data_IF_642846006635
#
_entry.id   IF_642846006635
#
_cell.length_a   1.000
_cell.length_b   1.000
_cell.length_c   1.000
_cell.angle_alpha   90.00
_cell.angle_beta   90.00
_cell.angle_gamma   90.00
#
_symmetry.space_group_name_H-M   'P 1'
#
loop_
_entity.id
_entity.type
_entity.pdbx_description
1 polymer ?
#
# COMPACT_ATOMS: atom_id res chain seq x y z
N UNK A 1 -4.38 23.53 5.32
CA UNK A 1 -3.09 22.87 4.44
C UNK A 1 -3.16 22.07 4.18
N UNK A 2 -3.71 21.28 2.48
CA UNK A 2 -4.01 20.37 1.80
C UNK A 2 -3.28 18.90 2.31
N UNK A 3 -4.46 18.17 2.64
CA UNK A 3 -3.90 17.13 3.20
C UNK A 3 -3.15 15.89 2.19
N UNK A 4 -3.24 16.15 1.34
CA UNK A 4 -3.18 15.36 -0.02
C UNK A 4 -1.04 16.06 -0.57
N UNK A 5 -1.03 17.14 -0.43
CA UNK A 5 0.14 18.24 0.08
C UNK A 5 0.53 17.48 0.33
N UNK A 6 0.31 17.06 2.10
CA UNK A 6 1.07 16.58 3.33
C UNK A 6 1.43 15.25 2.74
N UNK A 7 0.64 14.33 2.69
CA UNK A 7 0.97 13.33 2.47
C UNK A 7 2.14 13.24 1.56
N UNK A 8 1.85 13.84 0.04
CA UNK A 8 2.90 13.80 -1.03
C UNK A 8 4.37 14.08 -0.22
N UNK A 9 4.24 15.23 0.89
CA UNK A 9 5.87 15.14 0.97
C UNK A 9 6.33 14.66 2.30
N UNK A 10 5.47 13.84 3.03
CA UNK A 10 6.05 13.00 4.02
C UNK A 10 6.16 12.03 3.28
N UNK A 11 5.51 11.34 2.04
CA UNK A 11 5.91 10.31 0.91
C UNK A 11 7.42 10.43 0.24
N UNK A 12 8.08 11.96 -0.03
CA UNK A 12 9.09 12.20 -0.80
C UNK A 12 9.95 12.09 0.18
N UNK A 13 9.86 12.70 1.69
CA UNK A 13 10.42 12.69 2.38
C UNK A 13 11.11 11.04 2.90
N UNK A 14 10.01 10.25 3.15
CA UNK A 14 10.19 8.46 3.46
C UNK A 14 11.06 7.87 2.09
N UNK A 15 11.03 8.18 1.13
CA UNK A 15 11.43 7.45 0.26
C UNK A 15 12.77 7.71 -0.25
N UNK A 16 13.35 9.31 0.68
CA UNK A 16 14.57 9.46 0.40
C UNK A 16 15.36 9.49 1.23
N UNK A 17 14.76 8.89 2.50
CA UNK A 17 15.20 8.90 4.30
C UNK A 17 16.32 7.49 4.49
N UNK A 18 17.00 7.71 4.79
CA UNK A 18 18.19 6.14 4.78
C UNK A 18 18.14 5.59 6.01
N UNK A 19 17.73 6.06 6.76
CA UNK A 19 17.21 5.37 8.37
C UNK A 19 16.01 4.34 8.46
N UNK A 20 14.91 4.63 7.65
CA UNK A 20 13.46 4.17 7.84
C UNK A 20 13.25 2.97 6.05
N UNK A 21 12.98 1.94 6.40
CA UNK A 21 12.69 1.25 5.58
C UNK A 21 11.44 0.91 5.22
N UNK A 22 10.78 1.12 6.02
CA UNK A 22 8.72 0.58 6.10
C UNK A 22 8.10 1.55 6.64
N UNK A 23 7.02 1.92 5.48
CA UNK A 23 5.81 2.57 5.71
C UNK A 23 4.79 1.78 5.74
N UNK A 24 3.51 2.20 6.57
CA UNK A 24 1.97 1.94 6.60
C UNK A 24 1.95 3.41 5.83
N UNK A 25 1.03 3.31 5.06
CA UNK A 25 0.03 4.09 4.22
C UNK A 25 -1.05 3.83 4.15
N UNK A 26 -1.66 4.46 5.20
CA UNK A 26 -3.44 4.43 5.59
C UNK A 26 -4.15 5.17 5.65
N UNK A 27 -5.28 5.36 5.77
CA UNK A 27 -6.44 6.88 5.60
C UNK A 27 -7.44 5.43 4.76
N UNK A 28 -8.84 6.58 4.99
CA UNK A 28 -9.78 6.58 3.93
C UNK A 28 -9.94 6.88 2.35
N UNK A 29 -8.44 7.31 2.20
CA UNK A 29 -9.24 7.94 0.77
C UNK A 29 -7.93 7.10 0.10
N UNK A 30 -8.43 5.92 -0.59
CA UNK A 30 -7.92 4.86 -1.08
C UNK A 30 -7.38 5.57 -2.36
N UNK A 31 -7.95 6.51 -3.22
CA UNK A 31 -7.78 7.27 -4.44
C UNK A 31 -6.31 8.00 -4.18
N UNK A 32 -6.76 8.72 -3.49
CA UNK A 32 -5.68 9.63 -3.23
C UNK A 32 -4.27 8.90 -2.32
N UNK A 33 -4.12 7.81 -1.98
CA UNK A 33 -3.42 7.40 -1.37
C UNK A 33 -2.47 6.76 -2.71
N UNK A 34 -3.08 6.05 -3.36
CA UNK A 34 -2.81 5.69 -4.77
C UNK A 34 -1.83 6.41 -5.43
N UNK A 35 -2.70 7.59 -5.14
CA UNK A 35 -1.79 8.60 -6.55
C UNK A 35 -1.21 8.90 -5.99
N UNK A 36 -1.14 9.00 -5.09
CA UNK A 36 0.12 10.17 -4.05
C UNK A 36 1.30 9.46 -3.80
N UNK A 37 1.21 8.04 -3.41
CA UNK A 37 2.55 7.10 -3.92
C UNK A 37 3.03 6.87 -5.18
N UNK A 38 2.40 6.70 -5.91
CA UNK A 38 2.92 6.53 -7.40
C UNK A 38 3.71 8.32 -7.96
N UNK A 39 3.32 9.04 -7.45
CA UNK A 39 3.28 10.64 -7.86
C UNK A 39 5.08 10.73 -7.05
N UNK A 40 4.94 9.82 -5.90
CA UNK A 40 6.21 10.33 -4.67
C UNK A 40 7.56 9.64 -5.22
N UNK A 41 7.06 8.24 -5.81
CA UNK A 41 7.90 7.56 -6.33
C UNK A 41 8.56 7.90 -7.72
N UNK A 42 7.51 8.20 -8.62
CA UNK A 42 7.95 9.13 -10.00
C UNK A 42 8.83 9.93 -9.92
N UNK A 43 8.47 11.07 -8.91
CA UNK A 43 9.30 12.03 -8.45
C UNK A 43 11.18 11.96 -8.41
N UNK A 44 10.80 10.69 -8.11
CA UNK A 44 12.66 10.67 -7.48
C UNK A 44 13.57 10.03 -8.62
N UNK A 45 12.92 9.86 -9.73
CA UNK A 45 13.03 9.23 -10.62
C UNK A 45 13.04 7.85 -11.16
N UNK A 46 14.29 7.27 -12.20
CA UNK A 46 14.16 5.92 -12.73
C UNK A 46 14.67 5.35 -11.52
N UNK A 47 13.28 4.46 -10.70
CA UNK A 47 13.02 3.61 -9.68
C UNK A 47 12.58 2.39 -10.51
N UNK A 48 13.08 1.11 -9.72
CA UNK A 48 12.76 -0.34 -10.44
C UNK A 48 11.67 -0.56 -8.78
N UNK A 49 10.58 -1.08 -8.92
CA UNK A 49 10.15 -1.43 -7.99
C UNK A 49 9.18 -2.90 -8.53
N UNK A 50 8.53 -3.59 -7.09
CA UNK A 50 8.02 -4.68 -6.78
C UNK A 50 6.44 -4.29 -6.11
N UNK A 51 5.30 -4.76 -6.99
CA UNK A 51 4.09 -4.67 -6.11
C UNK A 51 3.42 -6.32 -6.10
N UNK A 52 3.80 -6.82 -4.55
CA UNK A 52 3.57 -7.78 -3.94
C UNK A 52 2.09 -7.89 -4.19
N UNK A 53 1.34 -8.96 -4.55
CA UNK A 53 -0.54 -8.89 -4.85
C UNK A 53 -0.10 -9.90 -3.68
N UNK A 54 -1.26 -9.15 -2.43
CA UNK A 54 -1.05 -10.44 -1.17
C UNK A 54 -2.96 -10.54 -1.67
N UNK A 55 -3.46 -11.69 -1.24
CA UNK A 55 -4.80 -12.31 -1.23
C UNK A 55 -5.66 -11.99 -2.17
N UNK A 56 -4.68 -11.62 -3.15
CA UNK A 56 -5.64 -11.23 -4.51
C UNK A 56 -5.55 -12.11 -5.67
N UNK A 57 -6.04 -11.98 -6.71
CA UNK A 57 -6.10 -12.75 -7.96
C UNK A 57 -5.10 -12.02 -9.31
N UNK A 58 -5.15 -12.40 -9.97
CA UNK A 58 -4.35 -11.86 -11.37
C UNK A 58 -5.00 -11.15 -11.56
N UNK A 59 -6.11 -10.28 -11.30
CA UNK A 59 -6.71 -9.02 -11.99
C UNK A 59 -6.17 -7.75 -11.02
N UNK A 60 -6.12 -8.32 -10.07
CA UNK A 60 -5.33 -7.43 -8.90
C UNK A 60 -4.49 -6.39 -9.62
N UNK A 61 -3.27 -6.90 -10.53
CA UNK A 61 -2.73 -5.89 -11.34
C UNK A 61 -3.44 -4.60 -11.79
N UNK A 62 -4.27 -5.07 -12.59
CA UNK A 62 -5.17 -3.85 -13.16
C UNK A 62 -6.20 -3.52 -11.63
N UNK A 63 -6.23 -3.90 -10.44
CA UNK A 63 -7.07 -2.99 -9.83
C UNK A 63 -6.24 -2.64 -9.27
N UNK A 64 -5.17 -2.36 -8.54
CA UNK A 64 -4.02 -2.33 -8.23
C UNK A 64 -4.14 -0.04 -8.68
N UNK A 65 -4.22 -0.09 -10.02
CA UNK A 65 -4.25 1.10 -10.64
C UNK A 65 -5.26 1.53 -10.86
N UNK A 66 -6.65 1.11 -10.99
CA UNK A 66 -8.04 1.10 -11.28
C UNK A 66 -8.23 1.86 -9.31
N UNK A 67 -7.40 1.57 -8.64
CA UNK A 67 -7.84 2.78 -7.34
C UNK A 67 -6.94 3.33 -7.56
N UNK A 68 -6.02 4.00 -8.09
CA UNK A 68 -5.67 5.03 -8.79
C UNK A 68 -6.49 6.05 -9.63
N UNK A 69 -7.51 5.45 -10.24
CA UNK A 69 -8.30 6.29 -11.78
C UNK A 69 -7.46 5.87 -12.67
N UNK A 70 -6.37 5.09 -12.94
CA UNK A 70 -5.25 4.97 -14.22
C UNK A 70 -5.91 4.12 -14.91
N UNK A 71 -7.35 3.92 -15.59
CA UNK A 71 -7.65 2.93 -15.78
C UNK A 71 -7.64 2.47 -17.37
N UNK A 72 -6.57 3.11 -17.97
CA UNK A 72 -5.46 2.77 -19.49
C UNK A 72 -4.38 2.51 -19.62
N UNK A 73 -3.82 2.09 -17.85
CA UNK A 73 -2.35 1.58 -17.62
C UNK A 73 -2.52 -0.17 -18.07
N UNK A 74 -1.40 -0.53 -19.33
CA UNK A 74 -1.45 -1.73 -19.30
C UNK A 74 -0.77 -2.80 -18.63
N UNK A 75 -0.98 -3.50 -17.48
CA UNK A 75 -0.72 -3.90 -16.97
C UNK A 75 0.04 -5.24 -17.41
N UNK A 76 1.09 -5.72 -17.28
CA UNK A 76 1.71 -7.03 -17.77
C UNK A 76 0.47 -8.17 -17.97
N UNK A 77 1.20 -9.28 -18.60
CA UNK A 77 0.42 -10.38 -18.84
C UNK A 77 1.00 -11.70 -18.13
N UNK A 78 1.57 -11.21 -17.19
CA UNK A 78 2.42 -12.48 -16.38
C UNK A 78 3.24 -11.88 -15.25
N UNK A 79 3.28 -12.31 -13.94
CA UNK A 79 4.14 -12.13 -12.82
C UNK A 79 5.44 -11.98 -13.32
N UNK A 80 6.54 -11.43 -12.59
CA UNK A 80 7.81 -11.17 -13.67
C UNK A 80 7.90 -10.29 -14.60
N UNK A 81 6.99 -10.35 -15.52
CA UNK A 81 7.44 -8.99 -16.44
C UNK A 81 7.43 -7.68 -16.10
N UNK A 82 8.10 -6.89 -16.80
CA UNK A 82 8.33 -5.55 -16.62
C UNK A 82 7.12 -4.79 -16.77
N UNK A 83 6.44 -3.76 -16.48
CA UNK A 83 6.15 -2.62 -17.00
C UNK A 83 6.49 -1.45 -17.08
N UNK A 84 6.68 -0.42 -17.83
CA UNK A 84 6.78 0.95 -17.54
C UNK A 84 5.52 1.84 -17.51
N UNK A 85 5.75 2.66 -15.94
CA UNK A 85 4.83 3.81 -15.80
C UNK A 85 5.72 5.03 -15.39
N UNK A 86 5.68 5.84 -16.60
CA UNK A 86 6.82 7.06 -17.10
C UNK A 86 8.04 6.62 -16.22
N UNK A 87 9.05 7.14 -15.60
CA UNK A 87 9.95 6.69 -14.70
C UNK A 87 10.12 5.28 -13.75
N UNK A 88 9.12 4.89 -13.48
CA UNK A 88 8.84 3.85 -12.45
C UNK A 88 8.88 2.24 -13.78
N UNK A 89 10.09 1.67 -13.41
CA UNK A 89 10.16 0.49 -13.90
C UNK A 89 9.23 -0.31 -12.86
N UNK A 90 8.39 -0.89 -13.33
CA UNK A 90 7.25 -2.01 -12.16
C UNK A 90 7.09 -3.10 -12.67
N UNK A 91 7.22 -4.13 -11.55
CA UNK A 91 7.11 -5.75 -11.76
C UNK A 91 5.70 -6.07 -10.57
N UNK A 92 5.51 -6.84 -10.80
CA UNK A 92 3.91 -7.77 -10.25
C UNK A 92 4.66 -9.04 -9.85
N UNK A 93 4.26 -9.66 -8.15
CA UNK A 93 4.20 -10.74 -8.13
C UNK A 93 3.67 -11.46 -6.58
N UNK A 94 3.03 -12.34 -6.67
CA UNK A 94 2.21 -13.13 -5.83
C UNK A 94 2.69 -12.82 -4.50
N UNK A 95 2.32 -12.78 -3.21
CA UNK A 95 2.78 -13.16 -2.28
C UNK A 95 2.13 -14.10 -1.13
N UNK A 96 2.63 -15.12 -1.60
CA UNK A 96 1.86 -16.42 -0.99
C UNK A 96 2.57 -16.62 1.06
N UNK A 97 1.54 -16.73 1.57
CA UNK A 97 1.52 -16.48 2.99
C UNK A 97 1.89 -18.30 3.35
N UNK A 98 1.56 -19.05 2.35
CA UNK A 98 1.52 -20.58 2.57
C UNK A 98 3.05 -21.95 2.93
N UNK A 99 3.92 -21.18 2.33
CA UNK A 99 4.93 -22.06 2.00
C UNK A 99 6.36 -20.56 2.06
N UNK A 100 7.28 -20.96 2.36
CA UNK A 100 8.37 -20.65 2.91
C UNK A 100 8.49 -18.51 2.97
N UNK A 101 9.10 -17.99 4.00
CA UNK A 101 9.00 -16.65 4.12
C UNK A 101 10.70 -16.63 3.28
N UNK A 102 11.37 -17.36 3.25
CA UNK A 102 12.53 -16.95 2.62
C UNK A 102 12.61 -17.26 0.74
N UNK A 103 12.01 -17.61 0.51
CA UNK A 103 11.45 -17.07 -0.87
C UNK A 103 11.29 -15.56 -1.68
N UNK A 104 11.41 -14.85 -1.24
CA UNK A 104 10.83 -13.44 -1.19
C UNK A 104 12.20 -12.46 -0.83
N UNK A 105 13.19 -13.17 0.14
CA UNK A 105 14.36 -12.51 0.59
C UNK A 105 15.32 -11.56 -0.10
N UNK A 106 15.54 -12.25 -1.52
CA UNK A 106 16.39 -12.18 -2.76
C UNK A 106 15.84 -10.63 -3.25
N UNK A 107 15.10 -10.43 -3.23
CA UNK A 107 14.44 -9.15 -4.26
C UNK A 107 15.08 -7.74 -3.80
N UNK A 108 16.31 -7.31 -4.76
CA UNK A 108 16.62 -6.19 -4.91
C UNK A 108 15.82 -5.11 -5.56
N UNK A 109 14.83 -4.81 -5.29
CA UNK A 109 13.79 -3.20 -5.75
C UNK A 109 14.62 -1.81 -4.97
N UNK A 110 14.32 -0.99 -5.48
CA UNK A 110 14.25 0.50 -5.06
C UNK A 110 13.34 0.25 -4.04
N UNK A 111 12.38 0.24 -4.55
CA UNK A 111 11.04 -0.02 -3.81
C UNK A 111 9.81 -1.53 -3.78
N UNK A 112 9.32 -1.72 -2.58
CA UNK A 112 7.94 -3.20 -3.09
C UNK A 112 7.22 -2.27 -2.28
N UNK A 113 6.07 -2.52 -2.70
CA UNK A 113 4.74 -2.50 -2.45
C UNK A 113 3.61 -3.53 -1.83
N UNK A 114 3.66 -4.41 -0.54
CA UNK A 114 2.59 -5.24 -0.25
C UNK A 114 1.26 -4.39 -0.25
N UNK A 115 0.02 -5.01 -1.40
CA UNK A 115 -1.11 -4.72 -1.24
C UNK A 115 -2.38 -5.50 -2.04
N UNK A 116 -3.26 -5.43 -1.69
CA UNK A 116 -4.22 -4.77 -0.32
C UNK A 116 -3.48 -5.51 0.76
N UNK A 117 -2.65 -4.44 2.02
CA UNK A 117 -2.51 -4.98 3.36
C UNK A 117 -3.59 -5.27 4.07
N UNK A 118 -4.37 -4.65 3.99
CA UNK A 118 -5.78 -5.27 4.71
C UNK A 118 -6.64 -6.81 4.70
N UNK A 119 -5.97 -7.18 3.67
CA UNK A 119 -6.73 -9.19 3.85
C UNK A 119 -5.97 -9.65 5.02
N UNK A 120 -4.28 -9.11 5.48
CA UNK A 120 -3.49 -9.35 6.27
C UNK A 120 -3.24 -9.06 7.52
N UNK A 121 -4.37 -7.70 8.23
CA UNK A 121 -4.19 -6.91 9.35
C UNK A 121 -5.22 -7.90 10.40
N UNK A 122 -5.92 -8.70 10.13
CA UNK A 122 -6.12 -9.54 11.39
C UNK A 122 -5.35 -11.30 11.77
N UNK A 123 -4.42 -11.65 10.47
CA UNK A 123 -3.91 -13.23 11.15
C UNK A 123 -2.17 -12.79 11.29
N UNK A 124 -2.30 -12.94 12.50
CA UNK A 124 -0.96 -12.95 13.11
C UNK A 124 0.53 -13.70 12.85
N UNK A 125 -0.10 -14.45 11.60
CA UNK A 125 1.36 -15.32 11.16
C UNK A 125 1.80 -14.53 10.37
N UNK A 126 0.58 -13.97 9.06
CA UNK A 126 1.39 -13.12 8.22
C UNK A 126 1.64 -11.82 8.47
N UNK A 127 1.20 -11.33 9.58
CA UNK A 127 1.82 -9.53 10.26
C UNK A 127 3.01 -10.39 10.66
N UNK A 128 3.67 -11.28 11.26
CA UNK A 128 4.76 -12.02 11.41
C UNK A 128 5.96 -12.10 10.13
N UNK A 129 5.21 -12.87 9.41
CA UNK A 129 5.69 -13.23 7.86
C UNK A 129 6.38 -11.84 7.44
N UNK A 130 5.32 -10.84 7.39
CA UNK A 130 5.62 -9.74 6.82
C UNK A 130 6.47 -8.73 7.54
N UNK A 131 7.18 -8.67 8.68
CA UNK A 131 8.45 -8.27 9.73
C UNK A 131 9.09 -9.45 9.48
N UNK A 132 9.81 -10.51 9.35
CA UNK A 132 10.76 -11.33 9.02
C UNK A 132 10.69 -11.06 7.60
N UNK A 133 10.10 -10.70 6.49
CA UNK A 133 10.11 -10.21 5.40
C UNK A 133 10.92 -9.05 5.26
N UNK A 134 10.29 -8.07 5.98
CA UNK A 134 10.73 -6.54 5.84
C UNK A 134 12.02 -6.45 6.30
N UNK A 135 12.79 -7.25 7.77
CA UNK A 135 14.14 -7.53 8.06
C UNK A 135 14.96 -8.00 6.82
N UNK A 136 14.72 -8.88 6.43
CA UNK A 136 16.03 -9.82 5.56
C UNK A 136 15.51 -9.19 4.34
N UNK A 137 14.83 -8.34 3.87
CA UNK A 137 14.47 -7.57 2.57
C UNK A 137 15.90 -6.89 1.71
N UNK A 138 16.45 -7.59 0.47
CA UNK A 138 17.49 -6.50 0.06
C UNK A 138 17.08 -5.29 -0.33
N UNK A 139 15.06 -5.30 -0.58
CA UNK A 139 14.74 -3.95 -1.07
C UNK A 139 14.92 -2.60 -0.17
N UNK A 140 15.52 -1.50 -0.67
CA UNK A 140 15.22 -0.21 -0.03
C UNK A 140 14.26 0.48 0.92
N UNK A 141 13.19 0.21 0.21
CA UNK A 141 11.82 0.88 0.91
C UNK A 141 10.32 -0.17 0.35
N UNK A 142 9.97 -0.23 1.67
CA UNK A 142 8.67 -1.41 1.58
C UNK A 142 7.52 -0.77 2.27
N UNK A 143 6.63 -0.57 1.37
CA UNK A 143 5.51 0.31 1.43
C UNK A 143 4.08 -0.53 1.70
N UNK A 144 3.74 -0.89 2.78
CA UNK A 144 2.41 -1.29 3.35
C UNK A 144 1.18 -0.39 2.84
N UNK A 145 0.02 -1.22 1.84
CA UNK A 145 -0.94 -0.14 1.13
C UNK A 145 -2.07 -0.76 1.70
N UNK A 146 -3.12 0.11 2.58
CA UNK A 146 -4.73 -0.29 2.70
C UNK A 146 -5.37 0.32 1.75
N UNK A 147 -6.28 -0.43 1.67
CA UNK A 147 -7.67 -0.20 0.71
C UNK A 147 -8.88 -0.27 2.10
N UNK A 148 -9.95 0.66 1.69
CA UNK A 148 -11.42 0.17 2.25
C UNK A 148 -11.18 0.59 3.90
N UNK A 149 -10.46 1.39 4.31
CA UNK A 149 -11.13 1.99 5.71
C UNK A 149 -11.89 2.99 6.13
N UNK A 150 -12.81 2.79 7.02
CA UNK A 150 -12.29 1.96 8.64
C UNK A 150 -12.51 0.49 8.38
N UNK A 151 -13.29 0.49 7.36
CA UNK A 151 -13.64 -1.42 7.60
C UNK A 151 -12.60 -2.47 7.90
N UNK A 152 -11.54 -1.80 7.00
CA UNK A 152 -10.48 -2.79 7.37
C UNK A 152 -9.04 -2.22 8.40
N UNK A 153 -9.35 -2.58 9.65
CA UNK A 153 -8.32 -1.40 10.36
C UNK A 153 -6.27 -2.07 10.28
N UNK A 154 -5.63 -1.18 9.72
CA UNK A 154 -4.11 -1.76 10.09
C UNK A 154 -3.72 -1.67 11.07
N UNK A 155 -4.37 -1.31 12.34
CA UNK A 155 -3.60 -1.06 13.38
C UNK A 155 -2.26 -2.34 13.95
N UNK A 156 -2.73 -3.61 13.39
CA UNK A 156 -1.63 -4.80 13.80
C UNK A 156 -0.41 -4.57 13.40
N UNK A 157 -0.39 -3.47 12.11
CA UNK A 157 0.43 -3.80 11.03
C UNK A 157 1.71 -2.44 11.60
N UNK A 158 0.77 -1.75 12.60
CA UNK A 158 1.26 -0.05 13.13
C UNK A 158 2.83 -0.09 13.84
N UNK A 159 2.65 -1.41 14.51
CA UNK A 159 3.70 -2.02 15.45
C UNK A 159 4.91 -2.84 14.92
N UNK A 160 5.03 -2.64 13.77
CA UNK A 160 6.16 -3.47 12.56
C UNK A 160 6.51 -2.23 11.64
N UNK A 161 6.08 -1.10 11.59
CA UNK A 161 6.78 0.02 10.65
C UNK A 161 7.23 1.20 10.90
N UNK A 162 8.73 1.33 10.22
CA UNK A 162 9.22 2.66 10.89
C UNK A 162 8.64 3.86 10.91
N UNK A 163 7.33 4.05 9.75
CA UNK A 163 6.57 5.09 9.87
C UNK A 163 5.23 5.29 9.09
N UNK A 164 4.14 5.63 9.47
CA UNK A 164 2.71 5.59 9.51
C UNK A 164 2.66 6.91 8.77
N UNK A 165 1.97 7.13 7.64
CA UNK A 165 1.02 8.58 7.06
C UNK A 165 0.15 8.14 6.41
N UNK A 166 -0.93 8.55 7.43
CA UNK A 166 -2.57 8.76 7.22
C UNK A 166 -3.19 9.87 6.48
N UNK A 167 -3.82 9.20 5.37
CA UNK A 167 -4.28 10.18 4.18
C UNK A 167 -5.81 10.19 4.30
N UNK A 168 -6.70 10.92 4.75
CA UNK A 168 -8.32 10.87 4.93
C UNK A 168 -8.51 11.58 4.27
N UNK A 169 -8.09 12.31 3.65
CA UNK A 169 -8.92 14.16 3.12
C UNK A 169 -10.06 14.54 3.81
N UNK A 170 -9.85 14.66 5.20
CA UNK A 170 -11.00 15.17 5.97
C UNK A 170 -10.70 16.74 5.45
N UNK A 171 -9.60 17.84 5.18
CA UNK A 171 -9.82 19.03 5.03
C UNK A 171 -10.10 18.94 3.23
N UNK A 172 -9.08 18.17 2.66
CA UNK A 172 -9.24 18.41 1.31
C UNK A 172 -10.79 17.98 0.68
N UNK A 173 -11.64 16.92 1.28
CA UNK A 173 -12.66 16.10 0.70
C UNK A 173 -13.62 16.00 2.15
N UNK A 174 -14.48 17.52 2.88
CA UNK A 174 -14.64 16.94 3.81
C UNK A 174 -16.22 16.13 4.41
N UNK A 175 -17.08 16.32 3.31
CA UNK A 175 -17.98 15.84 2.56
C UNK A 175 -18.28 14.41 2.39
N UNK A 176 -17.38 13.59 1.57
CA UNK A 176 -16.76 12.23 1.44
C UNK A 176 -16.64 11.45 2.30
N UNK A 177 -15.39 12.80 3.29
CA UNK A 177 -14.92 12.01 4.46
C UNK A 177 -15.81 11.69 5.75
N UNK A 178 -16.66 12.70 5.90
CA UNK A 178 -18.27 12.53 6.78
C UNK A 178 -19.10 11.26 5.85
N UNK A 179 -19.58 10.94 4.95
CA UNK A 179 -20.55 10.10 4.32
C UNK A 179 -19.54 8.61 4.65
N UNK A 180 -18.25 8.60 4.68
CA UNK A 180 -17.68 7.21 4.75
C UNK A 180 -17.57 7.22 6.58
N UNK A 181 -17.75 8.03 6.90
CA UNK A 181 -17.48 8.01 8.91
C UNK A 181 -18.81 7.55 9.29
N UNK A 182 -19.54 8.46 8.72
CA UNK A 182 -21.11 8.04 9.05
C UNK A 182 -21.69 6.66 8.87
N UNK A 183 -21.10 6.22 7.51
CA UNK A 183 -21.66 4.92 6.47
C UNK A 183 -20.78 3.98 7.80
N UNK A 184 -19.82 3.58 8.38
CA UNK A 184 -18.95 3.12 8.88
C UNK A 184 -19.67 3.05 10.53
N UNK A 185 -20.30 4.51 11.06
CA UNK A 185 -20.91 4.24 12.22
C UNK A 185 -21.74 2.88 12.25
N UNK A 186 -22.89 3.62 11.01
CA UNK A 186 -24.47 2.88 11.00
C UNK A 186 -24.09 1.11 10.74
N UNK A 187 -22.97 0.99 10.46
CA UNK A 187 -22.49 -0.30 9.85
C UNK A 187 -21.84 -1.12 11.16
N UNK A 188 -21.55 -0.61 11.74
CA UNK A 188 -21.06 -0.83 12.80
C UNK A 188 -22.20 -1.28 14.47
N UNK A 189 -23.44 0.17 14.10
CA UNK A 189 -24.55 -0.24 15.38
C UNK A 189 -24.89 -1.79 14.31
N UNK A 190 -25.38 -1.69 13.06
CA UNK A 190 -26.01 -3.09 12.95
C UNK A 190 -25.13 -4.08 12.94
N UNK A 191 -24.13 -4.25 13.27
CA UNK A 191 -23.21 -5.56 13.50
C UNK A 191 -23.04 -5.77 15.32
N UNK A 192 -23.72 -4.59 15.71
CA UNK A 192 -23.17 -4.84 17.52
C UNK A 192 -24.49 -4.97 17.97
N UNK A 193 -25.58 -5.02 17.52
CA UNK A 193 -26.83 -5.35 17.65
C UNK A 193 -27.45 -6.85 17.20
N UNK A 194 -26.26 -7.45 16.90
CA UNK A 194 -26.68 -8.78 16.60
C UNK A 194 -25.70 -10.22 17.73
#
# INVERSE_FOLDING_TARGET
MSDVKNAFNQLTDFISNESEKTLLLSGIADKEKHLALLKALNAKGELKGLINLIHTTKSGMDEFFRWAELYKVKVPKKYGQPMKLSNLTIFFDNLTTKTDSDKYDNYAFDFMIVWPIASATENKEEIYMLKEMAERQRTKKIIYLTIKEPWYNPNSIESIVDRIIKLDCENDNPKEYKRIMTTYEEDLKRRGNK
#
